data_IF_256508718173
#
_entry.id   IF_256508718173
#
_cell.length_a   1.000
_cell.length_b   1.000
_cell.length_c   1.000
_cell.angle_alpha   90.00
_cell.angle_beta   90.00
_cell.angle_gamma   90.00
#
_symmetry.space_group_name_H-M   'P 1'
#
loop_
_entity.id
_entity.type
_entity.pdbx_description
1 polymer ?
#
# COMPACT_ATOMS: atom_id res chain seq x y z
N UNK A 1 19.31 -15.34 6.32
CA UNK A 1 18.03 -14.98 5.42
C UNK A 1 18.54 -14.28 4.42
N UNK A 2 17.96 -15.38 3.28
CA UNK A 2 18.14 -15.10 1.91
C UNK A 2 17.73 -14.00 1.63
N UNK A 3 18.10 -13.11 0.98
CA UNK A 3 18.04 -11.50 0.20
C UNK A 3 16.10 -11.90 -0.90
N UNK A 4 15.41 -11.13 -0.66
CA UNK A 4 14.06 -11.40 -1.92
C UNK A 4 14.37 -10.41 -2.53
N UNK A 5 14.31 -10.41 -4.30
CA UNK A 5 14.18 -9.79 -5.18
C UNK A 5 12.63 -8.94 -5.33
N UNK A 6 12.43 -7.95 -5.21
CA UNK A 6 11.45 -7.08 -5.69
C UNK A 6 11.40 -6.72 -6.92
N UNK A 7 10.69 -6.92 -7.43
CA UNK A 7 10.15 -5.96 -8.65
C UNK A 7 9.11 -5.48 -8.63
N UNK A 8 8.98 -4.26 -8.45
CA UNK A 8 8.48 -2.44 -8.66
C UNK A 8 8.17 -2.39 -9.98
N UNK A 9 6.78 -2.75 -10.86
CA UNK A 9 6.38 -1.65 -11.95
C UNK A 9 5.13 -0.47 -12.17
N UNK A 10 5.83 0.05 -12.41
CA UNK A 10 4.94 1.29 -12.49
C UNK A 10 4.56 1.51 -13.93
N UNK A 11 3.83 2.72 -14.01
CA UNK A 11 3.74 3.33 -15.71
C UNK A 11 5.06 4.03 -16.06
N UNK A 12 5.69 4.24 -15.29
CA UNK A 12 7.07 4.88 -15.67
C UNK A 12 8.20 3.87 -15.59
N UNK A 13 8.24 2.80 -15.64
CA UNK A 13 9.26 1.90 -15.23
C UNK A 13 9.22 1.27 -14.42
N UNK A 14 10.39 0.26 -13.81
CA UNK A 14 10.46 -0.97 -13.31
C UNK A 14 11.46 -0.32 -12.15
N UNK A 15 11.65 -0.87 -10.94
CA UNK A 15 12.22 -0.69 -10.39
C UNK A 15 12.76 -2.11 -9.47
N UNK A 16 14.31 -2.43 -9.59
CA UNK A 16 14.91 -3.50 -8.83
C UNK A 16 15.23 -3.34 -7.28
N UNK A 17 14.27 -4.24 -5.94
CA UNK A 17 15.02 -4.04 -4.75
C UNK A 17 15.00 -4.98 -4.28
N UNK A 18 16.51 -5.13 -3.40
CA UNK A 18 16.70 -5.97 -2.18
C UNK A 18 15.49 -6.10 -0.96
N UNK A 19 15.10 -7.06 -0.70
CA UNK A 19 14.13 -6.74 0.60
C UNK A 19 14.37 -7.67 1.20
N UNK A 20 13.51 -7.70 2.69
CA UNK A 20 13.75 -9.02 3.63
C UNK A 20 12.31 -9.44 3.67
N UNK A 21 12.31 -10.42 3.25
CA UNK A 21 10.77 -11.51 3.39
C UNK A 21 9.99 -11.21 4.82
N UNK A 22 10.83 -10.42 6.16
CA UNK A 22 10.28 -9.98 7.45
C UNK A 22 10.08 -8.51 7.32
N UNK A 23 10.28 -7.71 6.05
CA UNK A 23 10.02 -6.64 5.59
C UNK A 23 8.62 -6.30 5.60
N UNK A 24 8.13 -5.34 6.53
CA UNK A 24 6.61 -4.58 6.03
C UNK A 24 6.40 -3.52 4.85
N UNK A 25 5.11 -4.33 4.33
CA UNK A 25 4.89 -3.31 3.06
C UNK A 25 5.37 -1.76 3.58
N UNK A 26 4.87 -0.89 4.16
CA UNK A 26 5.76 0.46 4.84
C UNK A 26 7.27 0.29 4.68
N UNK A 27 7.96 -0.57 5.10
CA UNK A 27 9.30 -0.42 5.01
C UNK A 27 9.46 -0.44 2.65
N UNK A 28 8.82 -1.50 2.30
CA UNK A 28 8.78 -1.24 0.88
C UNK A 28 8.58 -0.02 0.27
N UNK A 29 7.35 0.89 0.59
CA UNK A 29 6.87 1.48 0.42
C UNK A 29 7.93 2.84 0.05
N UNK A 30 8.75 2.98 1.60
CA UNK A 30 9.49 4.15 2.18
C UNK A 30 10.63 3.51 0.99
N UNK A 31 11.34 2.73 0.92
CA UNK A 31 11.80 2.27 -0.40
C UNK A 31 11.94 3.07 -1.64
N UNK A 32 11.08 2.45 -1.82
CA UNK A 32 9.98 2.81 -3.18
C UNK A 32 10.24 4.39 -3.20
N UNK A 33 9.44 4.78 -2.59
CA UNK A 33 9.50 6.70 -2.40
C UNK A 33 10.89 6.93 -2.34
N UNK A 34 12.10 6.35 -2.05
CA UNK A 34 13.56 6.78 -1.77
C UNK A 34 13.90 6.61 -3.30
N UNK A 35 13.95 5.64 -3.78
CA UNK A 35 14.05 5.27 -5.15
C UNK A 35 13.36 5.97 -6.41
N UNK A 36 12.01 5.95 -6.78
CA UNK A 36 11.70 6.51 -7.70
C UNK A 36 11.45 7.96 -7.34
N UNK A 37 11.08 8.48 -6.13
CA UNK A 37 10.97 10.07 -5.89
C UNK A 37 8.95 9.97 -5.65
N UNK A 38 8.52 8.98 -5.28
CA UNK A 38 6.98 8.61 -5.36
C UNK A 38 6.93 8.77 -3.70
N UNK A 39 6.56 9.97 -3.24
CA UNK A 39 5.66 9.71 -1.88
C UNK A 39 4.58 8.65 -1.45
N UNK A 40 4.96 7.91 -0.15
CA UNK A 40 4.12 6.70 0.46
C UNK A 40 2.59 6.59 0.15
N UNK A 41 2.34 8.01 0.55
CA UNK A 41 0.65 8.27 0.34
C UNK A 41 0.52 8.25 -1.29
N UNK A 42 1.20 8.42 -2.02
CA UNK A 42 0.55 8.72 -3.57
C UNK A 42 0.83 6.81 -4.41
N UNK A 43 1.62 5.85 -3.01
CA UNK A 43 1.98 4.41 -3.46
C UNK A 43 0.32 3.70 -3.42
N UNK A 44 0.31 2.98 -4.70
CA UNK A 44 -0.53 1.91 -3.82
C UNK A 44 -0.27 0.59 -4.87
N UNK A 45 0.59 0.02 -4.14
CA UNK A 45 1.48 -1.16 -4.33
C UNK A 45 0.32 -2.71 -4.34
N UNK A 46 0.11 -3.67 -5.21
CA UNK A 46 -0.96 -4.28 -5.81
C UNK A 46 -0.37 -5.35 -5.79
N UNK A 47 -0.07 -6.49 -5.27
CA UNK A 47 0.42 -8.12 -5.55
C UNK A 47 -0.33 -8.69 -6.74
N UNK A 48 -0.30 -9.68 -7.89
CA UNK A 48 -0.62 -10.29 -8.54
C UNK A 48 -0.99 -11.53 -7.67
N UNK A 49 -0.69 -12.23 -6.45
CA UNK A 49 -1.10 -12.98 -6.07
C UNK A 49 -3.21 -12.86 -5.53
N UNK A 50 -3.81 -13.93 -5.99
CA UNK A 50 -4.96 -13.77 -5.93
C UNK A 50 -5.71 -14.76 -4.84
N UNK A 51 -5.01 -14.11 -3.43
CA UNK A 51 -5.62 -14.90 -2.45
C UNK A 51 -6.32 -13.76 -1.35
N UNK A 52 -7.24 -13.28 -2.12
CA UNK A 52 -8.32 -12.81 -1.40
C UNK A 52 -9.43 -12.10 -2.39
N UNK A 53 -10.67 -11.98 -1.99
CA UNK A 53 -11.60 -12.11 -3.25
C UNK A 53 -12.01 -10.43 -4.20
N UNK A 54 -10.60 -9.62 -3.28
CA UNK A 54 -10.92 -8.31 -3.70
C UNK A 54 -9.28 -8.25 -3.71
N UNK A 55 -8.75 -7.44 -4.81
CA UNK A 55 -7.39 -6.96 -4.84
C UNK A 55 -7.00 -5.32 -3.77
N UNK A 56 -7.31 -5.87 -2.73
CA UNK A 56 -7.07 -4.44 -1.77
C UNK A 56 -5.46 -4.36 -1.97
N UNK A 57 -4.95 -2.75 -2.25
CA UNK A 57 -3.70 -2.34 -1.90
C UNK A 57 -3.25 -2.94 -1.00
N UNK A 58 -2.10 -3.27 -0.57
CA UNK A 58 -1.12 -4.19 0.35
C UNK A 58 -0.98 -3.16 1.72
N UNK A 59 -1.52 -3.64 2.86
CA UNK A 59 -1.42 -2.76 3.93
C UNK A 59 0.03 -2.84 4.47
N UNK A 60 0.13 -1.26 5.48
CA UNK A 60 1.58 -1.46 5.61
C UNK A 60 1.96 -1.77 6.65
N UNK A 61 1.43 -2.84 7.24
CA UNK A 61 1.86 -3.71 8.80
C UNK A 61 1.86 -5.03 8.10
N UNK A 62 1.01 -5.75 6.45
CA UNK A 62 1.39 -6.89 6.16
C UNK A 62 3.01 -7.25 6.29
N UNK A 63 3.54 -8.11 6.68
CA UNK A 63 4.58 -8.85 6.14
C UNK A 63 4.81 -9.14 4.86
N UNK A 64 5.96 -9.12 4.01
CA UNK A 64 6.27 -9.03 2.85
C UNK A 64 5.98 -10.68 2.71
N UNK A 65 6.41 -11.50 3.93
CA UNK A 65 6.22 -13.20 3.48
C UNK A 65 4.98 -13.56 3.23
N UNK A 66 3.98 -12.79 3.58
CA UNK A 66 2.55 -13.10 3.55
C UNK A 66 2.14 -13.04 2.21
N UNK A 67 2.64 -12.28 1.61
CA UNK A 67 2.51 -12.03 0.00
C UNK A 67 3.17 -12.88 -1.06
N UNK A 68 4.03 -13.89 -0.43
CA UNK A 68 4.59 -14.61 -1.35
C UNK A 68 3.90 -15.75 -1.83
N UNK A 69 3.48 -15.98 -2.98
CA UNK A 69 3.25 -17.31 -3.72
C UNK A 69 3.41 -18.82 -2.93
N UNK A 70 3.89 -19.16 -1.97
CA UNK A 70 4.78 -20.11 -1.51
C UNK A 70 6.19 -20.38 -0.80
N UNK A 71 6.09 -21.33 -0.47
CA UNK A 71 7.59 -21.33 0.68
C UNK A 71 8.48 -21.39 -0.61
N UNK A 72 10.08 -20.76 -0.02
CA UNK A 72 11.04 -20.95 -1.17
C UNK A 72 10.84 -20.01 -2.39
N UNK A 73 10.15 -18.82 -1.92
CA UNK A 73 10.27 -18.01 -3.39
C UNK A 73 11.38 -16.76 -3.00
N UNK A 74 12.08 -16.49 -3.83
CA UNK A 74 13.52 -15.46 -3.64
C UNK A 74 13.01 -14.07 -4.50
N UNK A 75 11.95 -14.78 -5.05
CA UNK A 75 11.48 -13.22 -5.95
C UNK A 75 10.12 -12.76 -6.14
N UNK A 76 9.29 -11.72 -5.87
CA UNK A 76 8.42 -10.96 -6.15
C UNK A 76 8.34 -9.89 -7.41
N UNK A 77 6.57 -9.71 -7.83
CA UNK A 77 6.89 -8.48 -8.86
C UNK A 77 5.16 -8.23 -7.91
N UNK A 78 5.69 -7.06 -7.92
CA UNK A 78 4.66 -5.70 -7.11
C UNK A 78 4.60 -5.05 -8.60
N UNK A 79 2.99 -4.72 -8.47
CA UNK A 79 2.61 -3.38 -9.70
C UNK A 79 2.13 -2.22 -8.31
N UNK A 80 3.20 -1.13 -9.44
CA UNK A 80 2.99 0.24 -8.64
C UNK A 80 2.12 0.77 -9.27
N UNK A 81 0.80 1.34 -8.71
CA UNK A 81 -0.31 2.27 -9.17
C UNK A 81 -0.39 3.82 -8.33
N UNK A 82 -0.06 5.17 -9.36
CA UNK A 82 -0.15 6.14 -8.50
C UNK A 82 -2.00 6.08 -7.97
N UNK A 83 -1.85 7.03 -7.09
CA UNK A 83 -3.01 7.21 -6.24
C UNK A 83 -2.88 8.81 -6.62
N UNK A 84 -4.19 9.62 -7.15
CA UNK A 84 -4.50 11.06 -7.08
C UNK A 84 -3.93 11.49 -5.65
N UNK A 85 -3.57 12.95 -6.30
CA UNK A 85 -2.68 13.71 -5.30
C UNK A 85 -4.39 14.06 -4.32
N UNK A 86 -5.43 14.02 -5.01
CA UNK A 86 -6.79 14.43 -3.77
C UNK A 86 -6.78 13.15 -2.86
N UNK A 87 -6.61 11.90 -3.04
CA UNK A 87 -7.09 10.96 -2.04
C UNK A 87 -5.72 10.73 -1.43
N UNK A 88 -4.42 11.37 -1.89
CA UNK A 88 -3.43 11.04 -0.81
C UNK A 88 -3.87 12.29 0.16
N UNK A 89 -4.25 13.41 -0.25
CA UNK A 89 -4.68 14.37 1.08
C UNK A 89 -5.44 13.85 1.83
N UNK A 90 -6.79 13.30 1.26
CA UNK A 90 -7.57 12.50 2.51
C UNK A 90 -7.27 11.98 3.28
N UNK A 91 -5.99 10.79 2.65
CA UNK A 91 -5.32 9.59 3.82
C UNK A 91 -4.93 10.38 4.88
N UNK A 92 -4.13 11.60 4.82
CA UNK A 92 -3.36 12.94 5.47
C UNK A 92 -3.99 13.15 6.52
N UNK A 93 -5.42 13.73 5.93
CA UNK A 93 -6.07 14.36 6.71
C UNK A 93 -7.21 13.40 7.20
N UNK A 94 -7.82 12.43 7.33
CA UNK A 94 -7.85 11.01 7.81
C UNK A 94 -7.13 10.39 9.25
N UNK A 95 -5.52 10.74 8.42
CA UNK A 95 -5.00 10.13 9.52
C UNK A 95 -4.17 11.45 10.98
N UNK A 96 -4.63 12.80 10.30
CA UNK A 96 -4.71 13.83 11.61
C UNK A 96 -6.02 13.37 12.65
N UNK A 97 -7.05 13.64 11.42
CA UNK A 97 -8.57 13.82 12.25
C UNK A 97 -8.97 12.63 11.45
N UNK A 98 -9.21 11.33 12.33
CA UNK A 98 -10.61 10.48 11.36
C UNK A 98 -11.72 11.03 11.27
N UNK A 99 -12.46 11.94 11.94
CA UNK A 99 -13.80 12.90 11.01
C UNK A 99 -13.77 13.58 10.33
N UNK A 100 -12.61 14.44 9.81
CA UNK A 100 -12.51 14.45 8.30
C UNK A 100 -12.71 13.75 7.43
N UNK A 101 -13.64 12.38 7.35
CA UNK A 101 -13.68 11.62 6.14
C UNK A 101 -15.07 11.94 5.98
N UNK A 102 -16.33 12.67 7.00
CA UNK A 102 -17.16 13.11 6.90
C UNK A 102 -17.70 14.59 5.94
N UNK A 103 -16.63 15.15 5.52
CA UNK A 103 -16.40 16.05 4.58
C UNK A 103 -15.80 15.56 3.26
N UNK A 104 -15.11 14.61 2.93
CA UNK A 104 -14.60 14.06 1.65
C UNK A 104 -15.71 14.02 0.65
N UNK A 105 -15.02 14.34 -0.96
CA UNK A 105 -16.03 13.44 -2.13
C UNK A 105 -16.24 12.22 -1.73
N UNK A 106 -17.50 12.15 -2.36
CA UNK A 106 -18.09 10.58 -2.65
C UNK A 106 -16.99 9.45 -3.29
N UNK A 107 -16.59 9.69 -4.36
CA UNK A 107 -15.46 9.50 -5.09
C UNK A 107 -13.97 8.94 -4.06
N UNK A 108 -13.60 9.31 -2.78
CA UNK A 108 -12.86 9.29 -2.03
C UNK A 108 -13.07 8.76 -0.75
N UNK A 109 -14.82 9.05 -0.46
CA UNK A 109 -15.63 7.81 0.15
C UNK A 109 -15.40 6.61 -0.24
N UNK A 110 -15.53 6.33 -1.29
CA UNK A 110 -15.58 5.39 -2.27
C UNK A 110 -14.39 4.23 -2.01
N UNK A 111 -13.12 4.97 -2.22
CA UNK A 111 -11.75 4.11 -1.53
C UNK A 111 -11.59 3.92 -0.29
N UNK A 112 -11.38 2.60 -0.60
CA UNK A 112 -11.79 1.45 0.77
C UNK A 112 -10.36 1.53 1.66
N UNK A 113 -9.55 2.14 1.06
CA UNK A 113 -7.99 2.69 1.72
C UNK A 113 -8.21 3.56 2.79
N UNK A 114 -8.83 4.99 2.23
CA UNK A 114 -9.72 5.71 2.97
C UNK A 114 -10.51 5.61 4.58
N UNK A 115 -11.50 4.61 3.44
CA UNK A 115 -12.23 4.13 4.74
C UNK A 115 -11.41 3.26 5.80
N UNK A 116 -10.34 2.02 5.74
CA UNK A 116 -9.99 1.49 6.23
C UNK A 116 -8.67 2.36 7.47
N UNK A 117 -8.61 3.21 6.63
CA UNK A 117 -7.46 4.31 7.39
C UNK A 117 -8.40 4.72 8.53
N UNK A 118 -9.70 5.19 8.23
CA UNK A 118 -10.52 6.17 9.43
C UNK A 118 -10.72 5.17 10.05
N UNK A 119 -11.53 3.93 9.66
CA UNK A 119 -11.51 2.51 10.86
C UNK A 119 -10.37 1.93 11.36
N UNK A 120 -9.28 1.58 11.30
CA UNK A 120 -8.47 1.40 11.99
C UNK A 120 -8.11 2.23 12.81
N UNK A 121 -8.03 3.72 12.46
CA UNK A 121 -7.58 4.61 13.48
C UNK A 121 -8.64 5.15 14.56
N UNK A 122 -9.83 4.83 14.42
CA UNK A 122 -10.92 4.51 15.73
C UNK A 122 -12.20 3.26 15.28
N UNK A 123 -12.49 2.83 15.67
CA UNK A 123 -13.42 1.44 15.88
C UNK A 123 -14.68 1.57 15.72
N UNK A 124 -14.79 3.22 15.86
CA UNK A 124 -16.25 3.70 15.52
C UNK A 124 -16.43 4.82 14.80
N UNK A 125 -15.47 5.16 13.47
CA UNK A 125 -16.00 5.94 12.48
C UNK A 125 -17.12 5.22 11.54
N UNK A 126 -17.34 4.43 11.93
CA UNK A 126 -19.22 3.70 10.89
C UNK A 126 -19.30 3.80 12.00
N UNK A 127 -20.85 5.44 12.20
CA UNK A 127 -21.96 5.57 12.66
C UNK A 127 -23.14 6.16 12.03
#
# INVERSE_FOLDING_TARGET
>A
MEPLHLTVRSSSGAVYLEASPAWTIAEVKAKVATELGIPVELQRLLTPCLLKHHSPGLEDTEPLSACLPGEGVTALELKLVHRSAEEAEWIRRVQLDPHSLEFAPERVRDDVKVLLTAVGLRGEALR
#
